data_IF_822275057273
#
_entry.id   IF_822275057273
#
_cell.length_a   1.000
_cell.length_b   1.000
_cell.length_c   1.000
_cell.angle_alpha   90.00
_cell.angle_beta   90.00
_cell.angle_gamma   90.00
#
_symmetry.space_group_name_H-M   'P 1'
#
loop_
_entity.id
_entity.type
_entity.pdbx_description
1 polymer ?
#
# COMPACT_ATOMS: atom_id res chain seq x y z
N UNK A 1 0.18 20.74 -0.10
CA UNK A 1 0.22 18.97 -0.43
C UNK A 1 0.65 18.59 -1.24
N UNK A 2 2.01 18.44 -0.97
CA UNK A 2 3.18 17.86 -1.66
C UNK A 2 2.74 16.88 -2.66
N UNK A 3 3.52 16.42 -3.61
CA UNK A 3 3.18 15.53 -4.92
C UNK A 3 3.07 14.04 -4.17
N UNK A 4 3.85 13.58 -3.22
CA UNK A 4 3.55 12.49 -2.80
C UNK A 4 2.54 12.42 -2.13
N UNK A 5 1.67 13.14 -1.24
CA UNK A 5 0.23 13.22 -0.56
C UNK A 5 -0.59 12.79 -1.55
N UNK A 6 -0.77 13.77 -2.75
CA UNK A 6 -1.58 13.68 -3.60
C UNK A 6 -1.21 12.32 -4.02
N UNK A 7 -0.40 11.70 -4.51
CA UNK A 7 -0.12 10.28 -5.15
C UNK A 7 -0.87 9.11 -4.16
N UNK A 8 -0.34 9.43 -2.88
CA UNK A 8 -0.90 8.18 -1.91
C UNK A 8 -2.09 8.76 -1.39
N UNK A 9 -3.07 9.80 -1.79
CA UNK A 9 -4.10 10.08 -1.49
C UNK A 9 -5.11 9.35 -2.53
N UNK A 10 -4.34 9.56 -3.88
CA UNK A 10 -5.71 8.44 -4.88
C UNK A 10 -5.19 6.98 -4.88
N UNK A 11 -4.07 6.72 -4.56
CA UNK A 11 -4.18 4.75 -4.25
C UNK A 11 -4.71 4.89 -3.54
N UNK A 12 -5.07 4.99 -2.44
CA UNK A 12 -5.60 4.93 -0.75
C UNK A 12 -7.37 5.10 -1.45
N UNK A 13 -7.43 6.08 -1.77
CA UNK A 13 -8.99 5.79 -2.54
C UNK A 13 -9.74 4.80 -3.38
N UNK A 14 -8.83 4.66 -4.36
CA UNK A 14 -8.93 3.45 -5.02
C UNK A 14 -9.46 2.69 -4.02
N UNK A 15 -8.68 2.29 -3.41
CA UNK A 15 -9.42 0.74 -2.39
C UNK A 15 -9.78 1.01 -1.54
N UNK A 16 -10.08 2.01 -0.78
CA UNK A 16 -11.74 2.64 -0.20
C UNK A 16 -12.82 2.41 -1.02
N UNK A 17 -12.64 2.98 -2.13
CA UNK A 17 -13.57 2.85 -2.67
C UNK A 17 -14.19 1.04 -3.03
N UNK A 18 -13.19 0.81 -3.42
CA UNK A 18 -13.21 -0.91 -3.82
C UNK A 18 -14.07 -1.40 -2.42
N UNK A 19 -13.48 -0.75 -1.25
CA UNK A 19 -14.13 -1.94 -0.01
C UNK A 19 -15.60 -0.97 0.07
N UNK A 20 -15.77 0.23 0.10
CA UNK A 20 -17.53 0.54 -0.52
C UNK A 20 -18.25 0.00 -1.29
N UNK A 21 -17.83 -0.31 -2.42
CA UNK A 21 -18.16 -1.20 -3.55
C UNK A 21 -18.81 -2.22 -3.21
N UNK A 22 -17.52 -2.99 -2.44
CA UNK A 22 -17.80 -4.59 -2.03
C UNK A 22 -19.04 -3.97 -0.72
N UNK A 23 -19.20 -3.45 0.23
CA UNK A 23 -20.17 -3.36 1.13
C UNK A 23 -21.67 -2.88 0.44
N UNK A 24 -21.68 -2.27 -0.68
CA UNK A 24 -22.86 -2.17 -1.35
C UNK A 24 -23.44 -2.74 -2.22
N UNK A 25 -22.61 -3.66 -2.70
CA UNK A 25 -23.05 -5.39 -3.00
C UNK A 25 -23.71 -6.28 -1.88
N UNK A 26 -23.13 -6.36 -0.46
CA UNK A 26 -23.41 -6.98 0.23
C UNK A 26 -24.95 -6.87 0.80
N UNK A 27 -24.52 -5.39 1.01
CA UNK A 27 -26.22 -4.81 1.45
C UNK A 27 -27.11 -4.89 0.30
N UNK A 28 -26.85 -5.25 -0.63
CA UNK A 28 -28.31 -5.60 -1.64
C UNK A 28 -28.20 -6.92 -1.73
N UNK A 29 -27.98 -8.10 -0.46
CA UNK A 29 -28.11 -9.56 -1.20
C UNK A 29 -29.25 -9.36 -0.53
N UNK A 30 -30.52 -10.03 -0.81
CA UNK A 30 -31.12 -10.88 0.00
C UNK A 30 -31.00 -12.03 0.19
N UNK A 31 -30.29 -11.92 1.35
CA UNK A 31 -29.97 -13.38 2.50
C UNK A 31 -31.23 -14.38 2.63
N UNK A 32 -32.60 -13.70 2.16
CA UNK A 32 -33.73 -15.17 2.63
C UNK A 32 -33.34 -15.97 1.43
N UNK A 33 -33.29 -15.24 0.13
CA UNK A 33 -33.41 -16.08 -1.17
C UNK A 33 -31.85 -16.25 -1.32
N UNK A 34 -31.02 -16.42 -0.81
CA UNK A 34 -29.60 -16.47 -1.26
C UNK A 34 -29.48 -17.98 -1.80
N UNK A 35 -29.16 -18.44 -2.63
CA UNK A 35 -28.58 -19.84 -3.61
C UNK A 35 -27.30 -19.60 -4.09
N UNK A 36 -26.59 -20.58 -4.27
CA UNK A 36 -25.51 -20.63 -5.54
C UNK A 36 -25.53 -19.58 -6.79
N UNK A 37 -26.83 -19.93 -7.18
CA UNK A 37 -26.92 -19.18 -8.68
C UNK A 37 -26.49 -17.64 -8.45
N UNK A 38 -27.48 -17.05 -7.13
CA UNK A 38 -27.26 -15.48 -7.00
C UNK A 38 -26.14 -15.49 -6.34
N UNK A 39 -25.13 -16.10 -6.02
CA UNK A 39 -24.41 -16.41 -5.26
C UNK A 39 -22.93 -16.27 -6.02
N UNK A 40 -22.82 -17.29 -7.61
CA UNK A 40 -22.14 -16.85 -8.62
C UNK A 40 -22.37 -15.34 -9.26
N UNK A 41 -23.62 -14.69 -9.16
CA UNK A 41 -24.16 -13.22 -10.20
C UNK A 41 -23.36 -12.17 -9.07
N UNK A 42 -22.91 -12.68 -7.76
CA UNK A 42 -22.19 -11.87 -6.55
C UNK A 42 -20.94 -12.05 -7.12
N UNK A 43 -20.35 -13.20 -7.26
CA UNK A 43 -18.59 -13.50 -7.34
C UNK A 43 -18.34 -12.72 -8.63
N UNK A 44 -19.19 -12.79 -9.83
CA UNK A 44 -18.99 -11.93 -11.20
C UNK A 44 -18.76 -10.38 -10.28
N UNK A 45 -19.34 -9.72 -10.03
CA UNK A 45 -19.22 -8.75 -9.92
C UNK A 45 -18.55 -8.41 -8.78
N UNK A 46 -17.83 -8.72 -7.48
CA UNK A 46 -16.62 -8.85 -7.22
C UNK A 46 -15.41 -9.06 -7.90
N UNK A 47 -15.61 -10.13 -8.60
CA UNK A 47 -14.32 -10.21 -9.89
C UNK A 47 -14.06 -8.61 -10.77
N UNK A 48 -14.69 -7.81 -10.77
CA UNK A 48 -15.29 -6.52 -11.53
C UNK A 48 -14.82 -5.25 -10.84
N UNK A 49 -15.18 -5.68 -9.82
CA UNK A 49 -14.61 -4.79 -8.69
C UNK A 49 -13.40 -4.45 -8.59
N UNK A 50 -12.62 -5.84 -7.92
CA UNK A 50 -11.25 -6.36 -8.00
C UNK A 50 -10.83 -6.24 -8.82
N UNK A 51 -10.81 -6.75 -10.02
CA UNK A 51 -10.59 -5.93 -11.19
C UNK A 51 -9.91 -4.94 -11.98
N UNK A 52 -10.83 -3.96 -11.54
CA UNK A 52 -10.62 -2.52 -11.79
C UNK A 52 -9.67 -1.71 -10.87
N UNK A 53 -9.35 -1.88 -9.24
CA UNK A 53 -8.82 -2.17 -8.34
C UNK A 53 -7.40 -2.17 -8.86
N UNK A 54 -7.25 -3.42 -9.43
CA UNK A 54 -5.99 -3.71 -10.21
C UNK A 54 -4.98 -3.14 -11.09
N UNK A 55 -6.08 -3.27 -11.60
CA UNK A 55 -6.05 -2.26 -12.95
C UNK A 55 -5.67 -0.94 -12.91
N UNK A 56 -6.21 -0.20 -12.05
CA UNK A 56 -6.17 1.05 -11.51
C UNK A 56 -4.45 1.05 -10.52
N UNK A 57 -4.50 0.36 -9.80
CA UNK A 57 -2.92 0.28 -8.63
C UNK A 57 -1.87 0.40 -9.80
N UNK A 58 -2.29 -0.63 -10.87
CA UNK A 58 -0.95 -0.69 -11.68
C UNK A 58 -1.20 0.17 -12.70
N UNK A 59 -1.68 0.81 -13.32
CA UNK A 59 -1.37 2.38 -13.53
C UNK A 59 -0.73 3.04 -12.97
N UNK A 60 -1.12 3.79 -11.77
CA UNK A 60 -0.83 4.12 -10.28
C UNK A 60 0.88 3.60 -10.39
N UNK A 61 1.06 2.50 -10.72
CA UNK A 61 2.60 2.46 -9.79
C UNK A 61 3.80 2.64 -10.81
N UNK A 62 2.84 2.34 -12.27
CA UNK A 62 3.54 2.57 -13.69
C UNK A 62 3.82 4.11 -13.69
N UNK A 63 3.39 4.66 -13.13
CA UNK A 63 3.33 6.17 -13.20
C UNK A 63 3.82 6.92 -11.97
N UNK A 64 3.34 6.57 -10.99
CA UNK A 64 3.86 6.99 -9.62
C UNK A 64 5.66 7.05 -8.92
N UNK A 65 6.02 5.56 -9.46
CA UNK A 65 7.38 4.77 -8.69
C UNK A 65 8.34 5.81 -9.38
N UNK A 66 8.54 5.53 -10.54
CA UNK A 66 9.22 6.53 -11.34
C UNK A 66 9.37 8.01 -11.42
N UNK A 67 8.46 8.45 -11.06
CA UNK A 67 7.91 10.00 -10.65
C UNK A 67 8.86 10.38 -9.24
N UNK A 68 8.73 9.55 -7.68
CA UNK A 68 9.56 9.29 -6.59
C UNK A 68 10.62 9.40 -6.95
N UNK A 69 11.21 8.73 -7.80
CA UNK A 69 12.68 8.19 -8.59
C UNK A 69 13.45 9.61 -8.96
N UNK A 70 12.38 9.92 -10.32
CA UNK A 70 12.86 11.39 -10.02
C UNK A 70 12.65 12.49 -9.00
N UNK A 71 11.92 12.26 -8.82
CA UNK A 71 12.26 14.05 -7.14
C UNK A 71 13.23 12.95 -6.47
N UNK A 72 13.67 12.17 -6.39
CA UNK A 72 15.03 11.85 -5.67
C UNK A 72 16.16 12.43 -6.40
N UNK A 73 16.40 11.93 -7.93
CA UNK A 73 17.25 12.73 -8.17
C UNK A 73 17.51 14.24 -8.59
N UNK A 74 16.29 14.92 -8.74
CA UNK A 74 15.79 16.51 -8.66
C UNK A 74 16.33 17.19 -7.59
N UNK A 75 16.43 16.48 -6.36
CA UNK A 75 16.82 17.34 -4.69
C UNK A 75 17.69 16.48 -4.90
N UNK A 76 19.00 15.95 -5.43
CA UNK A 76 20.05 15.61 -4.97
C UNK A 76 21.18 16.54 -6.03
N UNK A 77 20.59 16.58 -7.15
CA UNK A 77 20.90 17.93 -7.93
C UNK A 77 20.97 19.17 -7.68
N UNK A 78 19.35 19.99 -7.42
CA UNK A 78 19.20 20.49 -6.14
C UNK A 78 20.50 20.90 -5.15
N UNK A 79 20.44 20.21 -4.06
CA UNK A 79 21.21 20.10 -3.35
C UNK A 79 22.87 20.22 -3.60
N UNK A 80 23.36 19.75 -4.89
CA UNK A 80 24.86 19.79 -5.69
C UNK A 80 25.05 20.72 -5.92
N UNK A 81 23.86 22.10 -6.22
CA UNK A 81 24.17 23.19 -7.10
C UNK A 81 24.24 23.22 -8.77
N UNK A 82 23.39 21.88 -9.04
CA UNK A 82 23.94 21.71 -10.88
C UNK A 82 22.11 22.49 -11.27
N UNK A 83 21.33 22.15 -9.98
CA UNK A 83 19.76 22.82 -11.08
C UNK A 83 19.24 21.54 -11.63
N UNK A 84 18.41 21.61 -12.56
CA UNK A 84 17.39 20.17 -13.10
C UNK A 84 18.48 20.49 -14.16
N UNK A 85 19.10 19.58 -14.67
CA UNK A 85 19.74 18.83 -15.91
C UNK A 85 18.51 18.45 -16.34
N UNK A 86 17.70 19.13 -17.48
CA UNK A 86 16.90 18.25 -18.80
C UNK A 86 16.69 17.35 -18.62
N UNK A 87 15.48 16.31 -18.49
CA UNK A 87 15.15 15.39 -17.91
C UNK A 87 15.84 14.22 -18.77
N UNK A 88 16.95 13.87 -18.90
CA UNK A 88 17.86 12.43 -19.08
C UNK A 88 16.79 11.73 -18.62
N UNK A 89 16.71 10.60 -19.52
CA UNK A 89 15.93 9.24 -19.31
C UNK A 89 17.20 8.68 -17.67
N UNK A 90 16.44 7.56 -17.24
CA UNK A 90 16.96 7.46 -15.80
C UNK A 90 18.03 6.78 -16.71
N UNK A 91 19.04 6.76 -15.45
CA UNK A 91 20.38 6.00 -15.67
C UNK A 91 20.20 4.31 -15.73
N UNK A 92 21.17 3.96 -16.13
CA UNK A 92 20.58 2.09 -15.81
C UNK A 92 20.49 1.61 -14.30
N UNK A 93 21.31 2.31 -13.61
CA UNK A 93 20.89 2.15 -11.78
C UNK A 93 19.55 2.32 -11.51
N UNK A 94 19.09 3.49 -12.19
CA UNK A 94 17.49 3.90 -11.56
C UNK A 94 16.58 3.46 -12.11
N UNK A 95 16.82 2.96 -13.58
CA UNK A 95 15.63 2.19 -14.31
C UNK A 95 15.89 0.85 -13.48
N UNK A 96 16.64 -0.18 -12.91
CA UNK A 96 16.89 -1.36 -12.71
C UNK A 96 16.07 -0.99 -11.16
N UNK A 97 16.08 0.07 -10.37
CA UNK A 97 15.79 -0.02 -8.93
C UNK A 97 14.14 0.59 -9.31
N UNK A 98 13.75 1.26 -10.31
CA UNK A 98 12.41 1.84 -10.54
C UNK A 98 11.70 0.51 -10.81
N UNK A 99 12.58 -0.57 -11.49
CA UNK A 99 11.83 -1.88 -11.90
C UNK A 99 11.42 -2.72 -10.73
N UNK A 100 12.36 -2.82 -9.65
CA UNK A 100 12.44 -3.28 -8.48
C UNK A 100 11.39 -2.72 -7.92
N UNK A 101 11.37 -1.60 -7.25
CA UNK A 101 10.23 -0.99 -6.80
C UNK A 101 8.95 -1.19 -7.44
N UNK A 102 8.63 -1.16 -8.42
CA UNK A 102 7.17 -1.59 -8.82
C UNK A 102 7.19 -2.59 -8.80
N UNK A 103 7.75 -3.51 -8.89
CA UNK A 103 7.24 -5.18 -8.81
C UNK A 103 7.28 -5.39 -7.35
N UNK A 104 7.53 -5.04 -6.46
CA UNK A 104 7.73 -5.12 -4.93
C UNK A 104 6.31 -4.16 -4.89
N UNK A 105 5.88 -2.83 -5.04
CA UNK A 105 5.12 -2.40 -4.37
C UNK A 105 4.14 -3.17 -5.30
N UNK A 106 3.76 -3.67 -6.43
CA UNK A 106 2.83 -4.47 -6.77
C UNK A 106 2.65 -5.69 -6.19
N UNK A 107 3.54 -6.48 -5.95
CA UNK A 107 3.14 -7.61 -4.91
C UNK A 107 2.78 -7.33 -3.83
N UNK A 108 3.06 -6.31 -3.10
CA UNK A 108 2.42 -5.61 -2.13
C UNK A 108 0.60 -4.97 -2.32
N UNK A 109 0.77 -4.49 -3.26
CA UNK A 109 -1.26 -3.72 -3.42
C UNK A 109 -2.10 -5.21 -4.14
N UNK A 110 -1.14 -5.80 -4.74
CA UNK A 110 -1.97 -6.93 -5.14
C UNK A 110 -2.55 -8.19 -3.85
N UNK A 111 -1.48 -8.38 -3.08
CA UNK A 111 -1.88 -8.76 -1.90
C UNK A 111 -2.79 -8.88 -1.29
N UNK A 112 -2.93 -7.14 -1.29
CA UNK A 112 -4.36 -6.79 -0.16
C UNK A 112 -5.86 -6.69 -1.37
N UNK A 113 -5.49 -7.09 -2.46
CA UNK A 113 -7.05 -7.11 -3.24
C UNK A 113 -7.29 -8.49 -3.35
N UNK A 114 -6.20 -9.20 -3.41
CA UNK A 114 -6.13 -10.98 -3.32
C UNK A 114 -6.95 -11.08 -1.86
N UNK A 115 -6.41 -11.18 -0.72
CA UNK A 115 -6.71 -11.22 0.52
C UNK A 115 -7.92 -10.17 0.92
N UNK A 116 -8.63 -9.61 0.32
CA UNK A 116 -9.90 -8.83 0.61
C UNK A 116 -11.17 -9.75 -0.65
N UNK A 117 -10.52 -10.27 -1.49
CA UNK A 117 -11.30 -10.70 -2.47
C UNK A 117 -11.90 -12.58 -1.74
N UNK A 118 -10.60 -13.22 -1.10
CA UNK A 118 -10.84 -14.32 -1.00
C UNK A 118 -11.53 -14.00 0.94
N UNK A 119 -11.96 -12.92 1.24
CA UNK A 119 -12.38 -13.31 2.69
C UNK A 119 -13.60 -12.96 2.02
N UNK A 120 -14.09 -11.81 1.33
CA UNK A 120 -15.16 -11.78 0.78
C UNK A 120 -16.23 -12.72 0.55
N UNK A 121 -15.47 -13.52 -0.60
CA UNK A 121 -15.97 -14.90 -1.37
C UNK A 121 -15.97 -15.80 -0.41
N UNK A 122 -15.16 -16.12 0.78
CA UNK A 122 -15.81 -17.20 1.78
C UNK A 122 -16.24 -16.56 2.30
N UNK A 123 -16.85 -15.26 2.85
CA UNK A 123 -17.98 -15.12 3.61
C UNK A 123 -19.32 -15.24 3.18
N UNK A 124 -19.64 -15.07 1.78
CA UNK A 124 -20.55 -15.05 0.76
C UNK A 124 -20.68 -16.52 0.53
N UNK A 125 -19.96 -17.62 0.55
CA UNK A 125 -19.86 -19.26 0.18
C UNK A 125 -20.36 -19.43 1.75
N UNK A 126 -19.85 -19.31 3.04
CA UNK A 126 -20.29 -19.56 4.29
C UNK A 126 -22.13 -18.78 4.03
N UNK A 127 -22.55 -17.96 3.80
CA UNK A 127 -24.06 -16.87 4.05
C UNK A 127 -24.71 -18.35 3.49
N UNK A 128 -24.43 -18.67 2.06
CA UNK A 128 -24.90 -19.72 1.02
C UNK A 128 -25.30 -20.92 2.11
N UNK A 129 -24.11 -21.35 2.52
CA UNK A 129 -24.36 -22.63 3.27
C UNK A 129 -25.19 -22.79 4.91
N UNK A 130 -24.97 -21.34 5.58
CA UNK A 130 -26.00 -21.38 6.33
C UNK A 130 -27.32 -20.91 6.45
N UNK A 131 -28.01 -20.71 5.14
CA UNK A 131 -29.31 -20.37 4.85
C UNK A 131 -29.67 -21.54 4.44
N UNK A 132 -29.22 -22.83 3.23
CA UNK A 132 -29.45 -23.80 3.07
C UNK A 132 -29.13 -24.59 4.57
N UNK A 133 -28.57 -24.87 5.14
CA UNK A 133 -28.93 -25.36 6.48
C UNK A 133 -30.02 -24.88 7.05
N UNK A 134 -30.48 -23.65 7.09
CA UNK A 134 -31.62 -23.27 7.86
C UNK A 134 -32.86 -23.76 7.43
N UNK A 135 -32.90 -23.41 5.56
CA UNK A 135 -34.23 -24.72 5.01
C UNK A 135 -34.03 -25.76 5.23
N UNK A 136 -33.13 -26.69 5.38
CA UNK A 136 -33.08 -28.02 5.59
C UNK A 136 -33.73 -28.30 6.68
N UNK A 137 -33.14 -27.23 7.99
CA UNK A 137 -33.88 -27.65 9.32
C UNK A 137 -35.41 -27.21 9.54
N UNK A 138 -36.23 -26.73 8.30
CA UNK A 138 -37.39 -26.26 8.49
C UNK A 138 -38.00 -27.67 8.29
N UNK A 139 -37.68 -28.81 7.45
CA UNK A 139 -38.54 -29.66 6.82
C UNK A 139 -38.72 -29.07 5.50
N UNK A 140 -38.77 -30.70 4.71
CA UNK A 140 -39.60 -30.42 3.24
C UNK A 140 -40.93 -30.38 2.58
N UNK A 141 -41.66 -29.87 3.52
CA UNK A 141 -43.47 -29.49 3.71
C UNK A 141 -43.24 -27.52 3.62
N UNK A 142 -42.36 -27.05 4.08
CA UNK A 142 -42.86 -25.27 4.44
C UNK A 142 -41.76 -25.02 3.88
N UNK A 143 -41.56 -23.72 2.92
CA UNK A 143 -40.76 -22.80 3.47
C UNK A 143 -41.11 -22.06 4.69
N UNK A 144 -40.61 -22.46 5.60
CA UNK A 144 -40.46 -21.21 6.80
C UNK A 144 -39.35 -20.28 6.63
N UNK A 145 -40.34 -18.84 6.77
CA UNK A 145 -39.20 -17.92 6.61
C UNK A 145 -37.68 -17.95 7.32
N UNK A 146 -36.80 -18.05 6.81
CA UNK A 146 -35.31 -17.77 7.24
C UNK A 146 -35.90 -17.06 9.21
N UNK A 147 -35.18 -17.11 9.97
CA UNK A 147 -35.32 -16.26 11.37
C UNK A 147 -35.06 -14.97 11.41
N UNK A 148 -35.17 -14.10 11.39
CA UNK A 148 -34.82 -12.70 11.37
C UNK A 148 -33.53 -13.02 12.00
N UNK A 149 -33.29 -13.22 13.20
CA UNK A 149 -32.09 -13.53 14.00
C UNK A 149 -31.12 -14.01 13.29
N UNK A 150 -31.38 -15.12 12.60
CA UNK A 150 -30.12 -15.99 11.26
C UNK A 150 -29.85 -14.63 10.26
N UNK A 151 -31.01 -13.93 9.53
CA UNK A 151 -30.82 -13.15 8.77
C UNK A 151 -29.78 -11.83 9.02
N UNK A 152 -29.52 -11.71 10.22
CA UNK A 152 -29.01 -10.51 10.92
C UNK A 152 -27.83 -10.96 11.33
N UNK A 153 -27.60 -12.58 11.85
CA UNK A 153 -26.42 -13.26 11.71
C UNK A 153 -25.04 -13.06 10.68
N UNK A 154 -25.86 -13.61 9.33
CA UNK A 154 -25.31 -13.75 7.86
C UNK A 154 -25.00 -12.31 7.28
N UNK A 155 -26.14 -11.18 7.63
CA UNK A 155 -26.14 -9.85 7.53
C UNK A 155 -24.49 -9.18 8.15
N UNK A 156 -24.52 -9.62 9.25
CA UNK A 156 -23.33 -9.03 10.48
C UNK A 156 -21.70 -9.57 9.64
N UNK A 157 -22.34 -10.90 9.51
CA UNK A 157 -20.80 -11.72 8.92
C UNK A 157 -20.64 -11.18 7.75
N UNK A 158 -21.67 -10.64 6.95
CA UNK A 158 -21.33 -10.56 5.26
C UNK A 158 -20.10 -8.86 5.34
N UNK A 159 -21.07 -8.07 6.47
CA UNK A 159 -20.56 -6.85 6.50
C UNK A 159 -19.24 -6.53 7.68
N UNK A 160 -18.92 -7.40 7.73
CA UNK A 160 -18.09 -7.54 8.57
C UNK A 160 -16.37 -8.52 7.82
N UNK A 161 -16.71 -8.80 6.71
CA UNK A 161 -16.47 -9.48 5.41
C UNK A 161 -15.55 -8.49 4.51
N UNK A 162 -16.70 -7.56 4.47
CA UNK A 162 -16.78 -5.88 3.86
C UNK A 162 -15.79 -5.29 4.08
N UNK A 163 -15.87 -5.04 5.23
CA UNK A 163 -15.06 -4.25 6.18
C UNK A 163 -13.08 -4.32 6.34
N UNK A 164 -13.12 -5.48 5.38
CA UNK A 164 -12.03 -5.77 5.20
C UNK A 164 -10.86 -5.33 5.94
N UNK A 165 -10.50 -6.54 6.94
CA UNK A 165 -9.08 -6.17 7.93
C UNK A 165 -8.24 -7.11 7.17
N UNK A 166 -7.13 -6.37 6.56
CA UNK A 166 -5.81 -7.09 6.37
C UNK A 166 -5.03 -7.11 7.79
N UNK A 167 -4.15 -8.56 7.89
CA UNK A 167 -3.36 -9.06 8.71
C UNK A 167 -1.80 -8.34 8.02
N UNK A 168 -1.24 -8.28 9.10
CA UNK A 168 0.21 -7.92 8.65
C UNK A 168 0.85 -8.92 9.15
N UNK A 169 2.61 -9.17 8.98
CA UNK A 169 3.12 -9.99 9.12
C UNK A 169 3.32 -10.21 10.72
N UNK A 170 3.15 -9.06 11.54
CA UNK A 170 3.23 -9.03 12.71
C UNK A 170 1.75 -9.15 13.76
N UNK A 171 1.10 -9.75 12.69
CA UNK A 171 -0.28 -10.27 13.66
C UNK A 171 -0.95 -8.46 13.54
N UNK A 172 -1.04 -7.99 13.43
CA UNK A 172 -1.70 -6.69 13.66
C UNK A 172 -2.81 -6.93 12.26
N UNK A 173 -3.92 -6.07 13.10
CA UNK A 173 -5.22 -5.67 12.20
C UNK A 173 -5.48 -4.07 11.71
N UNK A 174 -5.57 -4.13 10.43
CA UNK A 174 -5.37 -2.15 10.07
C UNK A 174 -6.83 -2.21 8.78
N UNK A 175 -7.42 -1.32 9.16
CA UNK A 175 -8.16 -1.24 7.93
C UNK A 175 -7.39 -0.65 6.31
N UNK A 176 -7.97 -1.62 5.25
CA UNK A 176 -7.53 -1.57 3.88
C UNK A 176 -7.03 -0.16 3.93
N UNK A 177 -7.48 1.40 3.76
CA UNK A 177 -7.14 2.19 3.22
C UNK A 177 -5.97 2.56 4.72
N UNK A 178 -5.88 2.51 5.56
CA UNK A 178 -4.71 2.59 6.40
C UNK A 178 -3.71 2.03 6.47
N UNK A 179 -3.53 0.60 5.95
CA UNK A 179 -2.49 0.08 5.73
C UNK A 179 -1.57 0.58 3.98
N UNK A 180 -3.03 0.68 3.16
CA UNK A 180 -2.49 0.90 1.65
C UNK A 180 -1.84 2.60 2.03
N UNK A 181 -2.11 2.95 2.44
CA UNK A 181 -1.64 4.77 2.86
C UNK A 181 0.03 4.33 3.42
N UNK A 182 -0.01 3.75 4.18
CA UNK A 182 1.19 3.34 5.61
C UNK A 182 1.64 2.96 4.25
N UNK A 183 2.03 1.48 3.70
CA UNK A 183 2.69 0.72 2.63
C UNK A 183 3.27 1.77 1.53
N UNK A 184 1.92 2.45 0.76
CA UNK A 184 2.60 3.25 -0.41
C UNK A 184 3.45 4.30 -0.02
N UNK A 185 3.18 5.09 1.28
CA UNK A 185 3.72 6.39 1.76
C UNK A 185 5.52 5.50 1.40
N UNK A 186 5.74 4.89 2.31
CA UNK A 186 6.84 3.89 2.34
C UNK A 186 7.55 3.51 1.61
N UNK A 187 7.20 2.79 0.65
CA UNK A 187 7.39 2.60 -0.43
C UNK A 187 7.75 3.92 -1.76
N UNK A 188 7.50 5.03 -1.82
CA UNK A 188 7.71 6.02 -2.53
C UNK A 188 8.66 6.93 -1.83
N UNK A 189 8.72 7.09 0.01
CA UNK A 189 10.05 7.73 0.47
C UNK A 189 11.29 6.64 -0.27
N UNK A 190 10.96 5.42 0.07
CA UNK A 190 12.05 4.58 -0.58
C UNK A 190 12.66 4.50 -1.94
N UNK A 191 11.57 5.00 -2.75
CA UNK A 191 12.20 5.24 -4.07
C UNK A 191 12.58 6.45 -4.40
N UNK A 192 12.29 7.27 -3.61
CA UNK A 192 12.93 9.07 -3.61
C UNK A 192 14.35 8.57 -3.64
N UNK A 193 14.85 8.43 -2.09
CA UNK A 193 15.57 7.93 -1.00
C UNK A 193 17.05 7.28 -2.06
N UNK A 194 16.36 5.89 -2.80
CA UNK A 194 16.94 5.70 -3.53
C UNK A 194 17.82 6.83 -4.99
N UNK A 195 17.17 6.93 -5.28
CA UNK A 195 16.74 8.30 -6.49
C UNK A 195 18.40 8.88 -6.01
N UNK A 196 18.08 9.36 -4.92
CA UNK A 196 18.99 10.83 -4.75
C UNK A 196 20.52 10.17 -4.27
N UNK A 197 19.98 8.74 -3.60
CA UNK A 197 21.51 8.17 -3.45
C UNK A 197 22.19 7.94 -4.86
N UNK A 198 21.85 6.75 -5.68
CA UNK A 198 22.09 6.64 -7.24
C UNK A 198 22.80 7.85 -7.85
N UNK A 199 21.63 9.48 -7.77
CA UNK A 199 22.23 10.54 -8.38
C UNK A 199 23.42 11.02 -7.56
N UNK A 200 23.71 11.28 -6.12
CA UNK A 200 24.63 11.35 -5.38
C UNK A 200 26.11 10.58 -5.46
N UNK A 201 26.40 9.15 -5.49
CA UNK A 201 26.90 8.37 -6.03
C UNK A 201 27.67 8.24 -7.31
N UNK A 202 26.87 8.70 -8.47
CA UNK A 202 27.02 8.77 -9.56
C UNK A 202 27.83 9.95 -9.86
N UNK A 203 27.81 11.30 -8.82
CA UNK A 203 28.56 11.88 -9.11
C UNK A 203 30.02 12.25 -8.08
N UNK A 204 30.04 11.23 -7.36
CA UNK A 204 31.44 10.66 -6.47
C UNK A 204 30.95 11.61 -5.08
N UNK A 205 29.75 11.53 -4.89
CA UNK A 205 29.34 12.26 -3.73
C UNK A 205 29.05 11.16 -2.27
N UNK A 206 29.46 10.94 -1.15
CA UNK A 206 29.56 10.11 -0.34
C UNK A 206 29.15 10.10 0.57
N UNK A 207 28.19 10.81 1.18
CA UNK A 207 27.88 11.65 2.47
C UNK A 207 26.53 12.19 1.84
N UNK A 208 25.78 12.07 2.55
CA UNK A 208 24.44 12.78 2.84
C UNK A 208 24.09 13.52 4.27
N UNK A 209 22.99 14.27 4.80
CA UNK A 209 22.31 15.09 5.86
C UNK A 209 21.32 14.31 6.10
N UNK A 210 20.75 13.55 6.79
CA UNK A 210 19.15 13.82 7.11
C UNK A 210 18.73 14.73 8.12
N UNK A 211 17.33 15.34 6.62
CA UNK A 211 16.44 16.06 7.31
C UNK A 211 16.25 16.47 8.24
N UNK A 212 16.24 17.77 9.05
CA UNK A 212 15.65 17.87 10.75
C UNK A 212 13.86 18.37 10.16
N UNK A 213 13.30 18.29 10.73
CA UNK A 213 11.44 18.86 10.85
C UNK A 213 11.10 19.02 12.32
N UNK A 214 11.84 18.42 13.09
CA UNK A 214 11.28 18.50 14.52
C UNK A 214 10.63 17.23 14.90
N UNK A 215 11.06 15.71 13.96
CA UNK A 215 10.55 14.74 14.81
C UNK A 215 10.51 14.26 16.62
N UNK A 216 9.00 13.99 16.52
CA UNK A 216 9.05 13.83 18.22
C UNK A 216 9.29 12.45 18.74
N UNK A 217 8.90 11.10 17.22
CA UNK A 217 9.44 9.82 17.98
C UNK A 217 10.94 9.22 17.65
N UNK A 218 11.56 8.32 17.42
CA UNK A 218 12.71 7.43 17.22
C UNK A 218 14.11 8.51 16.01
N UNK A 219 12.70 9.32 15.10
CA UNK A 219 13.59 9.82 14.50
C UNK A 219 14.43 11.12 14.99
N UNK A 220 13.91 11.72 15.94
CA UNK A 220 14.66 13.05 16.74
C UNK A 220 15.98 12.37 16.71
N UNK A 221 16.18 11.08 16.80
CA UNK A 221 18.03 10.78 17.42
C UNK A 221 18.68 11.15 16.17
N UNK A 222 18.29 11.06 14.63
CA UNK A 222 19.26 10.75 13.60
C UNK A 222 18.83 12.52 12.75
N UNK A 223 17.83 13.19 13.30
CA UNK A 223 17.95 14.60 12.75
C UNK A 223 19.23 15.17 12.51
N UNK A 224 19.59 16.00 11.47
CA UNK A 224 20.51 16.41 11.19
C UNK A 224 21.88 15.95 10.93
N UNK A 225 22.48 14.72 11.05
CA UNK A 225 23.28 13.51 11.15
C UNK A 225 23.48 13.37 9.83
N UNK A 226 24.77 13.43 10.20
CA UNK A 226 25.91 13.13 8.25
C UNK A 226 26.02 11.32 8.53
N UNK A 227 25.46 10.87 7.12
CA UNK A 227 25.48 9.61 6.76
C UNK A 227 26.16 9.35 5.50
N UNK A 228 27.32 8.30 5.35
CA UNK A 228 27.09 7.68 4.42
C UNK A 228 26.58 6.91 3.84
N UNK A 229 26.51 7.33 2.26
CA UNK A 229 26.17 6.54 1.24
C UNK A 229 25.74 4.90 0.24
N UNK A 230 27.77 4.75 0.76
CA UNK A 230 28.54 4.10 0.34
C UNK A 230 28.97 3.38 2.12
N UNK A 231 29.11 2.09 2.01
CA UNK A 231 30.31 1.62 3.09
C UNK A 231 31.17 1.97 3.10
N UNK A 232 32.23 2.36 2.04
CA UNK A 232 33.16 2.60 1.58
C UNK A 232 33.79 3.74 1.69
N UNK A 233 32.67 4.80 2.45
CA UNK A 233 33.08 6.06 2.28
C UNK A 233 34.10 6.21 3.22
N UNK A 234 34.76 7.03 3.32
CA UNK A 234 35.71 7.39 4.46
C UNK A 234 35.05 8.31 5.53
N UNK A 235 35.84 8.24 6.88
CA UNK A 235 35.53 8.98 8.16
C UNK A 235 34.83 8.06 9.11
N UNK A 236 34.13 8.61 10.15
CA UNK A 236 33.18 7.57 11.09
C UNK A 236 32.24 8.04 10.99
N UNK A 237 31.09 7.87 10.34
CA UNK A 237 29.69 8.64 10.18
C UNK A 237 28.74 7.06 9.98
N UNK A 238 28.11 6.67 10.44
CA UNK A 238 27.10 5.46 9.93
C UNK A 238 26.35 5.47 8.62
N UNK A 239 26.79 4.28 8.20
CA UNK A 239 26.06 3.90 6.39
C UNK A 239 24.69 3.98 6.27
N UNK A 240 23.64 4.09 5.35
CA UNK A 240 22.06 4.10 5.48
C UNK A 240 21.96 3.02 5.32
N UNK A 241 22.62 1.94 4.67
CA UNK A 241 21.99 0.17 5.18
C UNK A 241 22.09 0.12 6.39
N UNK A 242 22.57 0.65 7.01
CA UNK A 242 22.90 0.32 8.56
C UNK A 242 22.16 0.88 9.29
N UNK A 243 21.47 1.68 9.14
CA UNK A 243 20.25 2.74 9.88
C UNK A 243 19.37 1.64 10.74
N UNK A 244 19.26 1.95 11.73
CA UNK A 244 17.70 0.68 12.49
C UNK A 244 16.63 1.06 11.30
N UNK A 245 15.80 0.28 10.71
CA UNK A 245 14.34 1.07 10.40
C UNK A 245 13.46 0.96 11.17
N UNK A 246 13.68 0.66 12.63
CA UNK A 246 12.73 1.20 13.36
C UNK A 246 12.72 2.36 14.22
N UNK A 247 14.01 3.19 13.94
CA UNK A 247 14.58 4.47 14.15
C UNK A 247 13.93 5.47 12.92
N UNK A 248 14.79 5.22 11.99
CA UNK A 248 14.29 6.56 10.92
C UNK A 248 14.21 5.41 9.78
N UNK A 249 13.59 5.87 8.61
CA UNK A 249 13.07 5.65 7.68
C UNK A 249 11.79 4.86 7.93
N UNK A 250 11.39 4.30 8.66
CA UNK A 250 10.03 3.57 9.42
C UNK A 250 8.68 4.13 8.27
N UNK A 251 8.02 3.21 8.41
CA UNK A 251 7.00 3.43 8.07
C UNK A 251 6.35 4.94 8.66
N UNK A 252 5.81 5.62 7.78
CA UNK A 252 4.95 7.19 8.15
C UNK A 252 6.43 7.81 8.04
N UNK A 253 7.54 7.24 8.15
CA UNK A 253 8.66 8.65 7.99
C UNK A 253 8.81 9.48 7.48
N UNK A 254 8.66 11.07 7.29
CA UNK A 254 8.79 12.15 6.10
C UNK A 254 10.53 12.38 6.18
N UNK A 255 11.48 11.99 6.81
CA UNK A 255 12.45 11.93 6.30
C UNK A 255 13.44 11.95 4.98
N UNK A 256 13.81 12.79 4.33
CA UNK A 256 14.95 13.16 3.22
C UNK A 256 16.38 12.73 3.81
N UNK A 257 17.33 12.66 2.56
CA UNK A 257 18.45 12.59 2.91
C UNK A 257 19.03 13.89 1.82
N UNK A 258 19.47 14.62 1.96
CA UNK A 258 20.47 15.79 1.02
C UNK A 258 22.07 15.79 1.23
N UNK A 259 22.33 15.19 -0.17
CA UNK A 259 23.78 14.79 -0.20
C UNK A 259 24.56 16.21 0.22
N UNK A 260 25.85 15.89 0.53
CA UNK A 260 26.98 16.82 0.67
C UNK A 260 28.12 16.21 0.12
N UNK A 261 28.68 17.57 0.12
CA UNK A 261 30.35 16.97 -0.87
C UNK A 261 31.75 16.47 0.67
N UNK A 262 31.04 17.69 1.47
CA UNK A 262 32.36 17.21 2.36
C UNK A 262 31.52 17.01 3.94
N UNK A 263 31.10 16.46 4.47
CA UNK A 263 30.70 16.13 5.66
C UNK A 263 31.26 16.97 6.59
#
# INVERSE_FOLDING_TARGET
MSDIEKDVAEITKLYTDAVKDVKAEMDRVDVANLTRKSGDGLFKKLGSIFGRTRTGAADWITRTIPNAIKSGIDRALNALGIGSINRTPLNRANQAAGAAFKDDTYADLLAVTQNMERRTKAAIRKAIADVMREQMAAGVNGRKTINAATIARIRADLGAAADSAIVDAGGRRWKVGTYVDMVTRTKLMQAQINGTINEALGRGVMYATISSHGAKDACAKWEGRTIKLTPDAPGDYPYIGDLPRREIFHPNCKHVITPIRKP
#
